data_IF_321254749878
#
_entry.id   IF_321254749878
#
_cell.length_a   1.000
_cell.length_b   1.000
_cell.length_c   1.000
_cell.angle_alpha   90.00
_cell.angle_beta   90.00
_cell.angle_gamma   90.00
#
_symmetry.space_group_name_H-M   'P 1'
#
loop_
_entity.id
_entity.type
_entity.pdbx_description
1 polymer ?
#
# COMPACT_ATOMS: atom_id res chain seq x y z
N UNK A 1 -28.30 10.34 19.48
CA UNK A 1 -26.95 10.87 19.55
C UNK A 1 -26.62 10.96 17.65
N UNK A 2 -26.24 11.88 17.31
CA UNK A 2 -25.84 12.42 15.56
C UNK A 2 -24.45 11.88 16.06
N UNK A 3 -24.59 11.11 15.04
CA UNK A 3 -23.49 10.18 14.25
C UNK A 3 -22.38 11.75 13.69
N UNK A 4 -21.08 11.92 14.03
CA UNK A 4 -20.23 12.79 13.48
C UNK A 4 -20.22 12.67 11.80
N UNK A 5 -20.50 14.13 10.87
CA UNK A 5 -20.38 14.16 9.71
C UNK A 5 -18.97 13.13 9.43
N UNK A 6 -18.83 12.26 9.43
CA UNK A 6 -17.43 11.78 8.52
C UNK A 6 -17.62 11.71 6.98
N UNK A 7 -17.51 12.98 6.41
CA UNK A 7 -17.21 13.21 5.31
C UNK A 7 -16.47 12.33 4.38
N UNK A 8 -16.69 11.84 3.54
CA UNK A 8 -15.81 10.44 2.66
C UNK A 8 -14.85 11.37 2.51
N UNK A 9 -13.24 10.63 2.61
CA UNK A 9 -11.98 10.69 2.25
C UNK A 9 -12.02 11.34 0.88
N UNK A 10 -13.09 10.65 -0.05
CA UNK A 10 -13.20 11.36 -1.77
C UNK A 10 -14.15 13.16 -1.16
N UNK A 11 -14.85 13.27 -0.79
CA UNK A 11 -15.62 14.22 -0.43
C UNK A 11 -14.71 15.40 0.03
N UNK A 12 -14.32 14.86 1.39
CA UNK A 12 -12.95 15.95 1.61
C UNK A 12 -11.89 16.28 0.74
N UNK A 13 -12.00 15.64 0.13
CA UNK A 13 -10.04 15.44 -1.15
C UNK A 13 -10.95 16.42 -2.73
N UNK A 14 -12.41 16.00 -2.65
CA UNK A 14 -12.88 17.03 -3.25
C UNK A 14 -13.20 18.66 -3.13
N UNK A 15 -13.44 18.38 -1.78
CA UNK A 15 -14.09 20.06 -1.35
C UNK A 15 -12.13 20.94 -1.00
N UNK A 16 -11.14 20.25 -0.31
CA UNK A 16 -10.19 20.89 -0.25
C UNK A 16 -9.16 20.39 -0.54
N UNK A 17 -9.23 20.64 -2.15
CA UNK A 17 -8.07 19.97 -2.96
C UNK A 17 -6.66 21.02 -3.08
N UNK A 18 -6.47 22.47 -2.69
CA UNK A 18 -5.82 22.83 -2.46
C UNK A 18 -4.52 22.64 -1.71
N UNK A 19 -5.31 22.29 -0.31
CA UNK A 19 -4.67 21.89 1.50
C UNK A 19 -4.27 20.80 0.76
N UNK A 20 -4.73 19.53 0.02
CA UNK A 20 -3.98 18.81 -0.48
C UNK A 20 -2.84 18.37 -1.22
N UNK A 21 -3.19 19.66 -2.58
CA UNK A 21 -1.90 19.93 -2.96
C UNK A 21 -0.49 20.29 -2.53
N UNK A 22 -0.36 21.40 -1.17
CA UNK A 22 0.28 22.12 -1.09
C UNK A 22 0.58 21.01 0.05
N UNK A 23 0.24 19.78 1.04
CA UNK A 23 0.84 18.93 1.76
C UNK A 23 1.38 17.98 0.79
N UNK A 24 1.22 17.50 -0.86
CA UNK A 24 2.01 16.47 -1.95
C UNK A 24 3.07 17.32 -1.99
N UNK A 25 3.09 18.92 -2.63
CA UNK A 25 4.40 20.07 -2.48
C UNK A 25 5.58 20.20 -1.19
N UNK A 26 4.67 19.82 -0.25
CA UNK A 26 5.78 19.63 0.78
C UNK A 26 6.80 18.59 1.70
N UNK A 27 6.04 17.71 0.60
CA UNK A 27 6.08 16.03 1.04
C UNK A 27 7.83 15.77 0.43
N UNK A 28 8.84 15.34 1.80
CA UNK A 28 10.18 15.55 1.61
C UNK A 28 10.84 13.93 1.63
N UNK A 29 10.04 12.89 1.68
CA UNK A 29 10.54 11.53 0.92
C UNK A 29 10.50 11.60 -0.25
N UNK A 30 8.89 12.40 -1.03
CA UNK A 30 8.87 11.94 -2.54
C UNK A 30 9.54 12.76 -3.00
N UNK A 31 10.08 13.90 -2.72
CA UNK A 31 11.12 15.06 -3.23
C UNK A 31 12.59 14.11 -3.64
N UNK A 32 12.49 13.13 -2.74
CA UNK A 32 14.09 12.38 -3.22
C UNK A 32 13.79 11.64 -4.42
N UNK A 33 12.41 11.39 -4.98
CA UNK A 33 12.33 10.53 -6.38
C UNK A 33 11.87 11.59 -7.37
N UNK A 34 12.44 11.60 -9.00
CA UNK A 34 12.41 12.36 -9.91
C UNK A 34 11.03 12.83 -10.39
N UNK A 35 10.45 11.73 -10.80
CA UNK A 35 9.08 11.47 -11.24
C UNK A 35 7.93 12.47 -10.20
N UNK A 36 8.08 12.57 -9.19
CA UNK A 36 6.98 12.91 -7.89
C UNK A 36 6.97 14.31 -7.85
N UNK A 37 7.72 15.06 -8.62
CA UNK A 37 8.10 16.68 -8.41
C UNK A 37 7.26 16.78 -10.13
N UNK A 38 7.35 16.28 -11.49
CA UNK A 38 6.40 16.06 -12.25
C UNK A 38 4.99 16.01 -12.41
N UNK A 39 4.46 14.63 -11.16
CA UNK A 39 3.28 14.91 -10.84
C UNK A 39 2.84 15.88 -9.80
N UNK A 40 3.61 16.32 -8.81
CA UNK A 40 3.34 17.43 -8.37
C UNK A 40 2.51 18.92 -9.06
N UNK A 41 3.40 19.18 -10.15
CA UNK A 41 3.61 20.50 -10.35
C UNK A 41 1.92 20.01 -12.07
N UNK A 42 2.01 19.28 -12.11
CA UNK A 42 0.30 18.60 -13.04
C UNK A 42 -0.69 19.15 -12.47
N UNK A 43 -0.65 18.33 -10.72
CA UNK A 43 -1.92 18.41 -9.72
C UNK A 43 -2.23 19.96 -9.81
N UNK A 44 -1.09 20.68 -9.65
CA UNK A 44 -2.15 22.04 -9.42
C UNK A 44 -1.97 22.91 -10.53
N UNK A 45 -1.50 22.25 -11.41
CA UNK A 45 -2.23 23.13 -12.52
C UNK A 45 -3.61 22.60 -13.48
N UNK A 46 -3.77 21.19 -13.57
CA UNK A 46 -5.15 20.72 -13.57
C UNK A 46 -6.29 19.84 -12.84
N UNK A 47 -7.65 20.85 -12.49
CA UNK A 47 -8.50 20.25 -11.44
C UNK A 47 -9.29 19.70 -11.42
N UNK A 48 -9.05 18.54 -12.99
CA UNK A 48 -10.38 17.70 -12.97
C UNK A 48 -10.85 16.78 -11.84
N UNK A 49 -11.83 16.14 -11.83
CA UNK A 49 -12.35 15.09 -10.66
C UNK A 49 -11.34 14.00 -10.70
N UNK A 50 -10.75 13.57 -12.09
CA UNK A 50 -9.86 12.37 -11.78
C UNK A 50 -8.04 12.82 -10.90
N UNK A 51 -8.03 14.19 -11.01
CA UNK A 51 -6.90 14.66 -10.31
C UNK A 51 -6.77 14.79 -9.09
N UNK A 52 -8.10 15.47 -9.10
CA UNK A 52 -8.42 15.63 -7.30
C UNK A 52 -8.49 14.17 -6.68
N UNK A 53 -9.20 13.36 -6.96
CA UNK A 53 -9.02 11.34 -6.80
C UNK A 53 -7.65 11.07 -6.55
N UNK A 54 -6.89 11.35 -7.45
CA UNK A 54 -5.40 11.07 -7.47
C UNK A 54 -4.91 11.60 -6.19
N UNK A 55 -4.92 12.77 -6.46
CA UNK A 55 -4.42 14.05 -5.33
C UNK A 55 -4.47 12.89 -3.83
N UNK A 56 -6.07 12.85 -3.93
CA UNK A 56 -6.25 12.24 -2.58
C UNK A 56 -5.88 10.83 -2.34
N UNK A 57 -5.38 10.06 -3.24
CA UNK A 57 -4.93 8.66 -3.10
C UNK A 57 -3.41 8.81 -2.40
N UNK A 58 -2.70 10.04 -3.33
CA UNK A 58 -1.16 10.23 -2.83
C UNK A 58 -0.95 10.96 -1.88
N UNK A 59 -1.85 11.49 -1.77
CA UNK A 59 -2.20 12.26 0.13
C UNK A 59 -2.09 10.95 1.26
N UNK A 60 -2.88 10.05 1.29
CA UNK A 60 -3.06 9.17 1.70
C UNK A 60 -1.46 8.08 1.81
N UNK A 61 -1.28 7.83 0.94
CA UNK A 61 -0.06 7.21 0.47
C UNK A 61 1.30 8.06 1.05
N UNK A 62 1.36 9.12 1.21
CA UNK A 62 1.86 9.83 1.73
C UNK A 62 2.19 10.24 3.22
N UNK A 63 0.89 9.60 4.12
CA UNK A 63 0.53 10.01 5.48
C UNK A 63 1.77 9.31 6.05
N UNK A 64 1.84 8.05 5.57
CA UNK A 64 2.60 7.05 5.94
C UNK A 64 4.13 7.67 6.47
N UNK A 65 4.63 7.88 5.04
CA UNK A 65 5.93 8.92 5.38
C UNK A 65 6.18 10.21 6.22
N UNK A 66 4.67 10.79 6.19
CA UNK A 66 4.68 12.14 6.43
C UNK A 66 4.66 11.93 8.10
N UNK A 67 4.22 10.72 8.99
CA UNK A 67 3.84 10.22 10.32
C UNK A 67 5.50 10.03 11.04
N UNK A 68 6.50 9.98 9.90
CA UNK A 68 8.14 9.66 10.54
C UNK A 68 8.77 10.77 10.84
N UNK A 69 10.12 10.57 11.56
CA UNK A 69 10.59 11.89 12.74
C UNK A 69 10.82 12.60 11.28
N UNK A 70 11.45 13.25 11.66
CA UNK A 70 12.38 14.61 10.90
C UNK A 70 14.01 13.72 10.54
N UNK A 71 14.10 12.83 11.30
CA UNK A 71 15.58 12.35 11.23
C UNK A 71 15.35 10.91 9.91
N UNK A 72 14.25 10.46 9.96
CA UNK A 72 13.84 9.23 9.74
C UNK A 72 13.18 9.62 7.80
N UNK A 73 12.83 10.73 7.77
CA UNK A 73 12.76 11.32 6.53
C UNK A 73 13.51 11.58 5.64
N UNK A 74 14.92 12.37 6.55
CA UNK A 74 15.97 12.46 5.52
C UNK A 74 17.15 11.21 5.83
N UNK A 75 17.19 10.16 6.09
CA UNK A 75 17.52 9.03 5.49
C UNK A 75 17.08 8.55 4.53
N UNK A 76 15.74 8.23 4.68
CA UNK A 76 15.03 8.02 3.55
C UNK A 76 15.14 8.64 1.96
N UNK A 77 15.13 9.95 2.31
CA UNK A 77 15.36 10.98 0.96
C UNK A 77 16.89 10.64 0.66
N UNK A 78 17.86 10.45 1.51
CA UNK A 78 19.07 10.37 1.00
C UNK A 78 19.73 8.77 0.29
N UNK A 79 18.82 7.54 0.93
CA UNK A 79 18.75 6.60 -0.12
C UNK A 79 18.10 6.68 -1.22
N UNK A 80 16.92 7.48 -1.16
CA UNK A 80 16.23 7.78 -2.60
C UNK A 80 17.12 8.66 -3.79
N UNK A 81 18.39 9.58 -3.35
CA UNK A 81 19.13 10.22 -3.82
C UNK A 81 20.33 9.54 -3.91
N UNK A 82 20.86 8.41 -3.66
CA UNK A 82 21.85 7.26 -3.53
C UNK A 82 21.73 6.53 -5.12
N UNK A 83 20.70 6.69 -5.69
CA UNK A 83 20.45 5.68 -7.12
C UNK A 83 19.24 6.96 -7.81
N UNK A 84 19.46 7.68 -8.33
CA UNK A 84 18.20 8.14 -8.77
C UNK A 84 17.48 7.67 -9.68
N UNK A 85 18.49 6.71 -10.54
CA UNK A 85 17.80 5.66 -11.55
C UNK A 85 16.87 4.70 -11.12
N UNK A 86 17.40 4.31 -10.01
CA UNK A 86 16.88 3.27 -9.23
C UNK A 86 15.43 4.03 -8.54
N UNK A 87 15.73 4.72 -8.24
CA UNK A 87 14.62 5.51 -7.32
C UNK A 87 13.61 6.05 -8.24
N UNK A 88 13.54 6.43 -9.80
CA UNK A 88 13.34 6.78 -10.69
C UNK A 88 11.99 5.69 -10.92
N UNK A 89 12.44 4.45 -11.20
CA UNK A 89 11.89 3.06 -11.71
C UNK A 89 10.99 2.90 -10.23
N UNK A 90 11.22 3.13 -9.39
CA UNK A 90 10.49 2.85 -7.97
C UNK A 90 9.29 3.75 -7.76
N UNK A 91 9.48 4.98 -8.51
CA UNK A 91 8.40 6.20 -8.27
C UNK A 91 7.54 5.98 -9.45
N UNK A 92 8.25 5.29 -10.98
CA UNK A 92 6.69 4.86 -11.86
C UNK A 92 6.13 3.68 -11.43
N UNK A 93 6.70 2.83 -10.62
CA UNK A 93 5.70 1.74 -10.19
C UNK A 93 4.87 1.63 -9.31
N UNK A 94 4.93 2.94 -8.12
CA UNK A 94 4.01 3.33 -7.36
C UNK A 94 3.22 4.39 -8.15
N UNK A 95 3.44 5.76 -8.82
CA UNK A 95 2.25 6.06 -9.36
C UNK A 95 1.62 5.15 -9.95
N UNK A 96 1.93 4.06 -11.19
CA UNK A 96 1.02 3.37 -11.78
C UNK A 96 0.50 2.72 -11.34
N UNK A 97 0.55 1.91 -10.21
CA UNK A 97 -0.18 1.47 -8.86
C UNK A 97 -1.04 2.07 -8.44
N UNK A 98 -0.59 3.55 -8.08
CA UNK A 98 -1.70 4.32 -7.03
C UNK A 98 -2.82 4.58 -8.26
N UNK A 99 -2.48 4.90 -9.60
CA UNK A 99 -3.28 5.46 -10.82
C UNK A 99 -4.76 4.47 -10.55
N UNK A 100 -4.36 3.31 -10.45
CA UNK A 100 -5.08 2.28 -10.78
C UNK A 100 -5.73 1.62 -9.47
N UNK A 101 -5.31 1.78 -8.45
CA UNK A 101 -5.99 1.56 -7.18
C UNK A 101 -8.00 2.04 -7.08
N UNK A 102 -8.86 1.20 -6.91
CA UNK A 102 -10.09 1.69 -6.81
C UNK A 102 -10.40 1.71 -5.51
N UNK A 103 -10.28 1.66 -4.48
CA UNK A 103 -9.95 1.54 -3.29
C UNK A 103 -9.39 2.70 -2.44
N UNK A 104 -9.70 3.80 -1.84
CA UNK A 104 -9.46 4.37 -1.04
C UNK A 104 -8.57 4.09 0.53
N UNK A 105 -8.72 3.27 0.56
CA UNK A 105 -7.80 2.43 2.35
C UNK A 105 -6.28 1.87 1.23
N UNK A 106 -6.42 1.30 0.31
CA UNK A 106 -5.24 0.53 -0.52
C UNK A 106 -3.90 1.69 -0.61
N UNK A 107 -4.12 3.17 -0.89
CA UNK A 107 -3.03 3.99 -0.83
C UNK A 107 -1.93 4.23 0.60
N UNK A 108 -2.87 3.70 1.25
CA UNK A 108 -1.97 3.34 2.57
C UNK A 108 -1.28 2.59 3.42
N UNK A 109 -2.18 1.12 2.54
CA UNK A 109 -1.12 -0.10 2.56
C UNK A 109 -0.08 0.10 2.15
N UNK A 110 -0.14 0.96 0.48
CA UNK A 110 1.06 1.08 -0.50
C UNK A 110 1.92 1.55 0.32
N UNK A 111 1.88 2.92 0.69
CA UNK A 111 3.13 3.84 1.97
C UNK A 111 3.27 2.69 2.90
N UNK A 112 2.48 2.03 3.82
CA UNK A 112 3.24 1.05 4.67
C UNK A 112 4.17 -0.01 4.17
N UNK A 113 4.17 -0.26 2.96
CA UNK A 113 5.33 -1.38 2.11
C UNK A 113 5.97 -0.36 1.13
N UNK A 114 6.06 0.70 1.02
CA UNK A 114 7.09 1.56 0.53
C UNK A 114 7.99 2.33 1.94
N UNK A 115 7.58 2.57 2.86
CA UNK A 115 8.56 2.67 3.64
C UNK A 115 9.30 1.20 4.43
N UNK A 116 8.70 0.46 4.41
CA UNK A 116 9.57 -1.17 4.96
C UNK A 116 10.12 -1.16 3.63
N UNK A 117 10.17 -1.19 2.43
CA UNK A 117 11.32 -0.80 1.72
C UNK A 117 12.59 0.34 1.55
N UNK A 118 12.10 1.59 2.35
CA UNK A 118 12.79 2.79 2.51
C UNK A 118 13.59 2.51 4.05
N UNK A 119 13.32 1.00 4.70
CA UNK A 119 13.79 0.54 5.71
C UNK A 119 14.52 -0.69 5.54
N UNK A 120 14.87 -1.15 4.57
CA UNK A 120 15.36 -2.27 4.12
C UNK A 120 14.52 -3.46 4.46
N UNK A 121 13.71 -3.77 4.67
CA UNK A 121 12.96 -4.86 5.23
C UNK A 121 12.70 -6.00 3.88
N UNK A 122 12.22 -4.84 3.03
CA UNK A 122 11.69 -5.95 1.75
C UNK A 122 12.50 -5.27 0.69
N UNK A 123 13.04 -6.23 -0.51
CA UNK A 123 13.62 -5.37 -1.61
C UNK A 123 12.87 -4.89 -2.59
N UNK A 124 13.69 -4.07 -3.77
CA UNK A 124 12.88 -3.98 -5.39
C UNK A 124 11.92 -4.37 -5.53
N UNK A 125 12.14 -6.12 -5.53
CA UNK A 125 11.29 -7.01 -5.86
C UNK A 125 9.93 -7.33 -5.45
N UNK A 126 10.19 -7.18 -4.16
CA UNK A 126 9.38 -7.38 -3.32
C UNK A 126 8.63 -6.78 -3.01
N UNK A 127 8.97 -5.29 -3.11
CA UNK A 127 8.35 -3.70 -3.03
C UNK A 127 7.33 -3.75 -4.30
N UNK A 128 7.89 -4.02 -5.42
CA UNK A 128 6.85 -4.02 -6.99
C UNK A 128 5.85 -5.63 -6.60
N UNK A 129 5.85 -6.53 -6.03
CA UNK A 129 5.11 -7.58 -6.30
C UNK A 129 4.20 -7.21 -4.91
N UNK A 130 4.21 -6.80 -3.76
CA UNK A 130 3.38 -6.49 -3.02
C UNK A 130 2.31 -5.19 -3.44
N UNK A 131 2.98 -3.87 -4.04
CA UNK A 131 2.17 -3.30 -4.79
C UNK A 131 1.68 -3.78 -6.02
N UNK A 132 1.86 -4.38 -6.56
CA UNK A 132 0.85 -4.99 -7.51
C UNK A 132 -0.20 -6.47 -6.88
N UNK A 133 0.17 -6.59 -5.51
CA UNK A 133 -0.72 -7.52 -4.84
C UNK A 133 -2.04 -6.80 -3.97
N UNK A 134 -1.47 -5.55 -3.32
CA UNK A 134 -2.46 -4.43 -3.05
C UNK A 134 -3.06 -4.24 -3.94
N UNK A 135 -3.01 -4.06 -5.39
CA UNK A 135 -3.85 -3.47 -6.50
C UNK A 135 -4.63 -4.56 -6.59
N UNK A 136 -4.68 -5.59 -7.29
CA UNK A 136 -5.73 -6.82 -7.05
C UNK A 136 -6.50 -7.51 -6.59
N UNK A 137 -6.41 -7.58 -5.09
CA UNK A 137 -6.84 -8.14 -3.91
C UNK A 137 -7.85 -7.08 -3.66
N UNK A 138 -9.20 -7.93 -3.30
CA UNK A 138 -10.09 -7.17 -2.71
C UNK A 138 -9.86 -6.55 -1.32
N UNK A 139 -10.05 -5.42 -1.18
CA UNK A 139 -9.74 -4.48 0.20
C UNK A 139 -10.42 -5.57 1.41
N UNK A 140 -11.94 -6.06 1.53
CA UNK A 140 -11.64 -6.34 2.93
C UNK A 140 -11.41 -7.87 2.92
N UNK A 141 -11.00 -8.31 1.84
CA UNK A 141 -10.10 -9.77 2.27
C UNK A 141 -8.60 -9.74 2.63
N UNK A 142 -8.45 -8.45 1.89
CA UNK A 142 -6.88 -8.24 2.68
C UNK A 142 -6.84 -7.39 3.86
N UNK A 143 -8.32 -6.83 4.59
CA UNK A 143 -8.15 -6.36 6.03
C UNK A 143 -8.04 -7.97 6.76
N UNK A 144 -9.14 -9.00 6.35
CA UNK A 144 -8.89 -10.34 7.20
C UNK A 144 -7.65 -10.92 7.07
N UNK A 145 -6.81 -10.89 5.93
CA UNK A 145 -5.01 -11.24 5.69
C UNK A 145 -4.53 -10.69 7.28
N UNK A 146 -4.67 -8.90 7.15
CA UNK A 146 -3.87 -8.29 7.36
C UNK A 146 -4.14 -8.56 9.03
N UNK A 147 -5.44 -8.77 9.52
CA UNK A 147 -5.99 -8.71 10.88
C UNK A 147 -6.33 -10.81 11.77
N UNK A 148 -5.96 -11.07 10.53
CA UNK A 148 -6.00 -12.83 10.99
C UNK A 148 -4.69 -13.47 12.04
N UNK A 149 -5.66 -13.92 13.39
CA UNK A 149 -4.34 -14.05 14.49
C UNK A 149 -3.55 -15.33 14.03
N UNK A 150 -2.49 -15.62 14.03
CA UNK A 150 -1.40 -16.08 13.47
C UNK A 150 -1.23 -16.53 11.51
N UNK A 151 -0.42 -17.87 11.68
CA UNK A 151 -0.73 -18.27 9.90
C UNK A 151 -1.47 -19.14 10.09
N UNK A 152 -2.89 -18.65 9.11
CA UNK A 152 -3.63 -19.61 8.87
C UNK A 152 -3.30 -20.33 8.17
N UNK A 153 -1.90 -21.77 8.42
CA UNK A 153 -1.52 -22.68 7.83
C UNK A 153 -3.01 -23.95 8.24
N UNK A 154 -2.97 -23.93 6.67
CA UNK A 154 -4.22 -25.39 6.51
C UNK A 154 -5.70 -24.81 7.24
N UNK A 155 -6.22 -23.17 6.29
CA UNK A 155 -7.27 -23.13 6.69
C UNK A 155 -7.74 -22.97 5.41
N UNK A 156 -9.19 -23.58 5.77
CA UNK A 156 -10.02 -23.40 4.44
C UNK A 156 -11.67 -22.67 4.20
N UNK A 157 -10.83 -20.74 4.68
CA UNK A 157 -11.98 -20.04 4.53
C UNK A 157 -12.10 -19.68 3.18
N UNK A 158 -13.56 -19.19 3.03
CA UNK A 158 -13.50 -18.90 1.34
C UNK A 158 -12.76 -17.65 0.74
N UNK A 159 -12.76 -16.73 1.66
CA UNK A 159 -12.51 -15.49 1.38
C UNK A 159 -10.59 -15.87 0.91
N UNK A 160 -10.27 -16.53 1.21
CA UNK A 160 -8.65 -16.93 1.17
C UNK A 160 -8.58 -16.89 -0.57
N UNK A 161 -9.63 -17.57 -0.83
CA UNK A 161 -9.71 -18.19 -2.83
C UNK A 161 -9.60 -16.92 -3.07
N UNK A 162 -10.43 -15.72 -2.95
CA UNK A 162 -10.18 -14.58 -3.78
C UNK A 162 -8.67 -13.85 -3.30
N UNK A 163 -7.99 -14.22 -2.88
CA UNK A 163 -6.70 -13.58 -2.97
C UNK A 163 -5.42 -14.39 -3.53
N UNK A 164 -5.93 -15.42 -3.78
CA UNK A 164 -4.93 -16.37 -5.03
C UNK A 164 -4.32 -15.49 -6.10
N UNK A 165 -5.02 -14.63 -6.96
CA UNK A 165 -4.83 -13.60 -7.92
C UNK A 165 -3.34 -13.23 -7.12
N UNK A 166 -3.16 -12.36 -6.30
CA UNK A 166 -2.45 -11.57 -5.47
C UNK A 166 -1.13 -12.06 -4.99
N UNK A 167 -0.58 -13.32 -4.83
CA UNK A 167 0.20 -14.32 -4.37
C UNK A 167 0.16 -14.19 -2.89
N UNK A 168 -0.82 -13.75 -2.22
CA UNK A 168 -0.28 -13.11 -0.88
C UNK A 168 -0.56 -14.49 -0.15
N UNK A 169 -1.41 -15.60 -0.86
CA UNK A 169 -1.40 -16.69 -0.35
C UNK A 169 -1.43 -18.05 -1.46
N UNK A 170 -1.02 -19.01 -1.02
CA UNK A 170 -1.35 -19.98 -1.68
C UNK A 170 -2.01 -21.55 -1.26
N UNK A 171 -2.22 -22.62 -2.64
CA UNK A 171 -3.01 -23.09 -2.16
C UNK A 171 -2.31 -24.79 -1.62
N UNK A 172 -2.29 -25.38 -0.66
CA UNK A 172 -1.68 -26.54 -0.41
C UNK A 172 -2.90 -27.69 -0.30
N UNK A 173 -2.42 -28.97 -0.76
CA UNK A 173 -2.88 -29.70 -0.71
C UNK A 173 -2.28 -31.07 0.72
N UNK A 174 -3.29 -31.54 1.16
CA UNK A 174 -3.21 -32.53 2.57
C UNK A 174 -3.71 -34.14 2.19
N UNK A 175 -4.25 -34.84 3.09
CA UNK A 175 -4.76 -35.82 3.25
C UNK A 175 -5.60 -35.58 4.57
N UNK A 176 -7.01 -35.53 4.94
CA UNK A 176 -7.29 -35.41 6.13
C UNK A 176 -7.45 -37.01 6.54
N UNK A 177 -7.23 -37.37 7.89
CA UNK A 177 -7.55 -39.02 8.43
C UNK A 177 -8.69 -39.50 7.89
N UNK A 178 -9.87 -38.69 7.59
CA UNK A 178 -11.38 -39.07 7.49
C UNK A 178 -11.45 -39.48 6.33
N UNK A 179 -10.51 -38.83 5.26
CA UNK A 179 -10.99 -38.37 3.70
C UNK A 179 -9.81 -39.40 2.94
N UNK A 180 -10.51 -40.35 1.90
CA UNK A 180 -9.89 -41.15 1.21
C UNK A 180 -9.60 -39.89 -0.37
N UNK A 181 -10.38 -39.02 -0.30
CA UNK A 181 -9.70 -37.28 -1.21
C UNK A 181 -8.98 -36.49 -0.02
N UNK A 182 -8.08 -35.99 -0.91
CA UNK A 182 -7.28 -34.78 -0.25
C UNK A 182 -7.99 -33.66 -0.36
N UNK A 183 -7.73 -32.92 0.76
CA UNK A 183 -8.05 -31.43 1.22
C UNK A 183 -7.78 -30.65 0.63
N UNK A 184 -8.13 -29.29 0.07
CA UNK A 184 -7.86 -28.47 -0.09
C UNK A 184 -7.40 -27.02 1.01
N UNK A 185 -6.12 -26.48 1.43
CA UNK A 185 -6.00 -25.61 2.32
C UNK A 185 -5.19 -24.38 1.57
N UNK A 186 -5.60 -23.36 2.47
CA UNK A 186 -4.97 -21.96 1.73
C UNK A 186 -3.54 -22.24 2.95
N UNK A 187 -2.88 -21.45 2.91
CA UNK A 187 -1.57 -20.71 3.51
C UNK A 187 -1.22 -19.24 2.87
N UNK A 188 -0.58 -18.69 3.99
CA UNK A 188 -0.19 -17.10 3.59
C UNK A 188 0.98 -17.42 3.29
N UNK A 189 1.90 -16.82 1.91
CA UNK A 189 2.96 -17.34 1.46
C UNK A 189 3.77 -16.37 2.14
N UNK A 190 5.28 -16.86 1.65
CA UNK A 190 6.53 -15.88 2.31
C UNK A 190 6.38 -13.86 2.23
N UNK A 191 5.68 -13.62 0.91
CA UNK A 191 5.23 -12.40 0.14
C UNK A 191 4.35 -12.04 1.32
N UNK A 192 3.40 -12.77 1.51
CA UNK A 192 1.86 -12.51 1.96
C UNK A 192 2.31 -12.10 3.75
N UNK A 193 3.40 -12.77 4.30
CA UNK A 193 4.23 -12.74 5.43
C UNK A 193 4.68 -11.19 5.60
N UNK A 194 5.12 -10.85 4.74
CA UNK A 194 6.13 -9.29 4.68
C UNK A 194 5.24 -8.39 4.37
N UNK A 195 4.31 -8.64 3.80
CA UNK A 195 3.11 -7.20 3.71
C UNK A 195 2.19 -7.01 5.01
N UNK A 196 2.19 -8.43 5.68
CA UNK A 196 1.49 -8.54 6.83
C UNK A 196 2.41 -7.96 8.24
N UNK A 197 3.80 -7.80 8.12
CA UNK A 197 5.49 -7.33 8.90
C UNK A 197 5.40 -5.57 8.73
N UNK A 198 4.38 -5.78 7.19
CA UNK A 198 5.04 -3.96 6.65
C UNK A 198 3.80 -3.74 7.86
N UNK A 199 2.67 -3.93 7.51
CA UNK A 199 1.35 -3.11 8.45
C UNK A 199 1.67 -3.34 10.34
N UNK A 200 2.22 -4.42 10.16
CA UNK A 200 2.16 -4.32 11.83
C UNK A 200 3.21 -3.62 12.15
N UNK A 201 4.40 -3.54 11.77
CA UNK A 201 5.64 -2.76 12.51
C UNK A 201 5.13 -1.42 12.95
N UNK A 202 4.37 -0.48 12.12
CA UNK A 202 3.71 0.72 12.46
C UNK A 202 2.36 0.61 13.25
N UNK A 203 2.13 -0.55 14.19
CA UNK A 203 1.20 0.13 14.97
C UNK A 203 1.94 0.04 16.69
N UNK A 204 3.45 -0.08 16.82
CA UNK A 204 4.20 -0.07 17.92
C UNK A 204 4.99 1.03 17.96
N UNK A 205 4.94 2.18 17.37
CA UNK A 205 6.44 3.62 17.09
C UNK A 205 4.83 4.42 17.68
#
# INVERSE_FOLDING_TARGET
MTKPSEHSILEAALETSEVVADILMDDQVLSGIPVFGTVFNSLKTTNTIRDRIFAAKLSQFIAETNARTAEKKREYREKLKADPDASRRVGETLLLVLENLTDMDKPRLLGRVFIAYLEDAITVEELKRLSQAIQVAFMDDLARLLNAEGSPAGSQEPWMESLLPSGLIRIVGGKSVWSAVGDIFYEITPIGKKLRNACFRMGTE
#
